data_IF_481945736528
#
_entry.id   IF_481945736528
#
_cell.length_a   1.000
_cell.length_b   1.000
_cell.length_c   1.000
_cell.angle_alpha   90.00
_cell.angle_beta   90.00
_cell.angle_gamma   90.00
#
_symmetry.space_group_name_H-M   'P 1'
#
loop_
_entity.id
_entity.type
_entity.pdbx_description
1 polymer ?
2 non-polymer ?
3 non-polymer ?
4 non-polymer ?
5 water ?
#
# COMPACT_ATOMS: atom_id res chain seq x y z
N UNK A 21 -8.96 6.75 -1.64
CA UNK A 21 -9.85 5.77 -0.91
C UNK A 21 -11.27 6.23 -1.13
N UNK A 22 -12.10 5.33 -1.61
CA UNK A 22 -13.49 5.64 -1.88
C UNK A 22 -14.40 4.99 -0.82
N UNK A 23 -15.24 5.81 -0.20
CA UNK A 23 -16.20 5.31 0.77
C UNK A 23 -15.67 4.99 2.16
N UNK A 24 -14.53 5.55 2.52
CA UNK A 24 -13.97 5.29 3.82
C UNK A 24 -14.25 6.45 4.75
N UNK A 25 -13.43 6.57 5.77
CA UNK A 25 -13.54 7.63 6.76
C UNK A 25 -12.15 8.19 6.94
N UNK A 26 -12.03 9.38 7.50
CA UNK A 26 -10.70 9.95 7.68
C UNK A 26 -10.02 9.20 8.80
N UNK A 27 -8.79 8.76 8.56
CA UNK A 27 -8.04 8.07 9.60
C UNK A 27 -7.79 9.02 10.75
N UNK A 28 -7.76 8.47 11.96
CA UNK A 28 -7.43 9.22 13.15
C UNK A 28 -5.96 9.59 12.88
N UNK A 29 -5.57 10.85 13.14
CA UNK A 29 -4.17 11.21 12.86
C UNK A 29 -3.11 10.36 13.54
N UNK A 30 -2.17 9.86 12.73
CA UNK A 30 -1.07 9.01 13.19
C UNK A 30 -1.53 7.63 13.65
N UNK A 31 -2.74 7.23 13.24
CA UNK A 31 -3.24 5.91 13.61
C UNK A 31 -2.64 4.82 12.71
N UNK A 32 -2.04 5.23 11.58
CA UNK A 32 -1.40 4.31 10.64
C UNK A 32 0.01 4.88 10.50
N UNK A 33 0.83 4.81 11.58
CA UNK A 33 2.19 5.36 11.56
C UNK A 33 3.20 4.74 10.60
N UNK A 34 2.85 3.62 9.97
CA UNK A 34 3.72 2.97 8.99
C UNK A 34 3.47 3.55 7.61
N UNK A 35 2.38 4.29 7.45
CA UNK A 35 2.02 4.85 6.15
C UNK A 35 2.99 5.95 5.68
N UNK A 36 3.48 5.83 4.46
CA UNK A 36 4.37 6.86 3.93
C UNK A 36 3.82 7.36 2.61
N UNK A 37 4.21 8.58 2.25
CA UNK A 37 3.83 9.16 0.98
C UNK A 37 5.08 9.21 0.10
N UNK A 38 5.00 8.72 -1.12
CA UNK A 38 6.13 8.81 -2.03
C UNK A 38 5.87 10.09 -2.79
N UNK A 39 6.84 10.99 -2.73
CA UNK A 39 6.75 12.30 -3.34
C UNK A 39 7.80 12.55 -4.42
N UNK A 40 7.35 13.08 -5.55
CA UNK A 40 8.24 13.44 -6.66
C UNK A 40 7.56 14.73 -7.13
N UNK A 41 7.75 15.76 -6.32
CA UNK A 41 7.13 17.05 -6.56
C UNK A 41 5.80 17.01 -5.81
N UNK A 42 5.01 16.00 -6.16
CA UNK A 42 3.70 15.78 -5.57
C UNK A 42 3.64 14.34 -5.12
N UNK A 43 2.69 14.05 -4.25
CA UNK A 43 2.46 12.68 -3.79
C UNK A 43 2.04 11.88 -5.02
N UNK A 44 2.59 10.68 -5.23
CA UNK A 44 2.17 9.88 -6.38
C UNK A 44 1.85 8.42 -6.04
N UNK A 45 2.28 7.98 -4.86
CA UNK A 45 2.03 6.61 -4.43
C UNK A 45 2.24 6.54 -2.93
N UNK A 46 1.70 5.49 -2.32
CA UNK A 46 1.87 5.28 -0.90
C UNK A 46 2.90 4.17 -0.74
N UNK A 47 3.17 3.81 0.51
CA UNK A 47 4.12 2.75 0.82
C UNK A 47 4.00 2.46 2.29
N UNK A 48 4.76 1.48 2.76
CA UNK A 48 4.74 1.09 4.17
C UNK A 48 6.15 0.95 4.73
N UNK A 49 6.39 1.56 5.88
CA UNK A 49 7.68 1.45 6.56
C UNK A 49 7.70 0.08 7.24
N UNK A 50 8.70 -0.75 6.93
CA UNK A 50 8.81 -2.07 7.54
C UNK A 50 9.94 -2.16 8.58
N UNK A 51 10.82 -1.17 8.58
CA UNK A 51 11.91 -1.04 9.55
C UNK A 51 12.53 0.33 9.35
N UNK A 52 13.47 0.74 10.21
CA UNK A 52 14.06 2.09 10.08
C UNK A 52 14.68 2.44 8.74
N UNK A 53 15.06 1.45 7.95
CA UNK A 53 15.70 1.75 6.67
C UNK A 53 14.95 1.38 5.41
N UNK A 54 13.87 0.62 5.55
CA UNK A 54 13.17 0.15 4.35
C UNK A 54 11.68 0.39 4.27
N UNK A 55 11.23 0.67 3.06
CA UNK A 55 9.83 0.92 2.76
C UNK A 55 9.37 -0.03 1.66
N UNK A 56 8.18 -0.61 1.82
CA UNK A 56 7.62 -1.49 0.81
C UNK A 56 6.56 -0.72 0.02
N UNK A 57 6.58 -0.84 -1.30
CA UNK A 57 5.59 -0.17 -2.14
C UNK A 57 5.31 -1.05 -3.37
N UNK A 58 4.59 -0.51 -4.35
CA UNK A 58 4.26 -1.24 -5.57
C UNK A 58 5.28 -0.96 -6.65
N UNK A 59 5.66 -2.01 -7.39
CA UNK A 59 6.63 -1.86 -8.48
C UNK A 59 6.16 -0.92 -9.60
N UNK A 60 4.84 -0.83 -9.82
CA UNK A 60 4.34 0.08 -10.85
C UNK A 60 4.55 1.54 -10.43
N UNK A 61 4.95 1.75 -9.18
CA UNK A 61 5.23 3.09 -8.68
C UNK A 61 6.70 3.46 -8.83
N UNK A 62 7.48 2.53 -9.38
CA UNK A 62 8.91 2.71 -9.56
C UNK A 62 9.36 4.05 -10.11
N UNK A 63 10.41 4.57 -9.48
CA UNK A 63 11.06 5.80 -9.89
C UNK A 63 12.48 5.59 -9.34
N UNK A 64 13.48 5.98 -10.12
CA UNK A 64 14.89 5.81 -9.71
C UNK A 64 15.19 6.44 -8.37
N UNK A 65 14.62 7.61 -8.13
CA UNK A 65 14.80 8.33 -6.88
C UNK A 65 13.45 8.88 -6.44
N UNK A 66 13.16 8.79 -5.15
CA UNK A 66 11.91 9.29 -4.59
C UNK A 66 12.18 9.88 -3.22
N UNK A 67 11.34 10.80 -2.79
CA UNK A 67 11.45 11.36 -1.45
C UNK A 67 10.35 10.68 -0.65
N UNK A 68 10.71 10.02 0.43
CA UNK A 68 9.75 9.34 1.29
C UNK A 68 9.34 10.30 2.40
N UNK A 69 8.04 10.51 2.56
CA UNK A 69 7.53 11.42 3.59
C UNK A 69 6.79 10.61 4.64
N UNK A 70 7.33 10.63 5.85
CA UNK A 70 6.78 9.88 6.96
C UNK A 70 6.20 10.84 7.99
N UNK A 71 5.33 10.32 8.84
CA UNK A 71 4.71 11.12 9.90
C UNK A 71 3.71 12.13 9.36
N UNK A 72 3.07 11.79 8.26
CA UNK A 72 2.09 12.69 7.63
C UNK A 72 0.65 12.38 7.99
N UNK A 73 -0.18 13.42 8.01
CA UNK A 73 -1.60 13.22 8.13
C UNK A 73 -2.19 14.01 6.95
N UNK A 74 -2.02 15.33 7.00
CA UNK A 74 -2.46 16.18 5.92
C UNK A 74 -1.19 16.44 5.10
N UNK A 75 -1.16 15.96 3.85
CA UNK A 75 0.02 16.11 3.03
C UNK A 75 0.27 17.49 2.46
N UNK A 76 -0.65 18.42 2.67
CA UNK A 76 -0.48 19.79 2.16
C UNK A 76 -0.16 20.79 3.25
N UNK A 77 -0.15 20.33 4.51
CA UNK A 77 0.12 21.22 5.61
C UNK A 77 1.23 20.65 6.51
N UNK A 78 2.16 21.51 6.93
CA UNK A 78 3.23 21.08 7.83
C UNK A 78 2.65 20.93 9.23
N UNK A 79 2.80 19.73 9.80
CA UNK A 79 2.25 19.43 11.12
C UNK A 79 3.32 19.32 12.21
N UNK A 80 4.58 19.32 11.79
CA UNK A 80 5.69 19.21 12.72
C UNK A 80 6.12 17.78 13.04
N UNK A 81 5.37 16.81 12.52
CA UNK A 81 5.64 15.40 12.77
C UNK A 81 6.31 14.70 11.61
N UNK A 82 6.49 15.42 10.52
CA UNK A 82 7.04 14.85 9.31
C UNK A 82 8.54 14.65 9.30
N UNK A 83 8.97 13.66 8.53
CA UNK A 83 10.37 13.35 8.27
C UNK A 83 10.42 13.12 6.76
N UNK A 84 11.21 13.91 6.05
CA UNK A 84 11.33 13.76 4.60
C UNK A 84 12.69 13.15 4.34
N UNK A 85 12.74 11.95 3.79
CA UNK A 85 14.01 11.27 3.55
C UNK A 85 14.12 10.77 2.12
N UNK A 86 15.22 11.11 1.46
CA UNK A 86 15.45 10.67 0.10
C UNK A 86 15.81 9.18 0.05
N UNK A 87 15.45 8.54 -1.05
CA UNK A 87 15.76 7.13 -1.22
C UNK A 87 17.25 6.94 -1.54
N UNK A 88 17.75 5.79 -1.14
CA UNK A 88 19.13 5.36 -1.33
C UNK A 88 19.15 4.34 -2.49
N UNK A 89 18.15 3.47 -2.51
CA UNK A 89 18.02 2.45 -3.54
C UNK A 89 16.53 2.14 -3.75
N UNK A 90 16.14 1.90 -4.99
CA UNK A 90 14.76 1.53 -5.32
C UNK A 90 14.88 0.21 -6.11
N UNK A 91 14.37 -0.85 -5.49
CA UNK A 91 14.47 -2.20 -6.03
C UNK A 91 13.13 -2.87 -6.36
N UNK A 92 12.83 -3.05 -7.65
CA UNK A 92 11.61 -3.71 -8.06
C UNK A 92 11.82 -5.22 -7.99
N UNK A 93 10.75 -5.96 -7.68
CA UNK A 93 10.87 -7.40 -7.64
C UNK A 93 11.41 -7.82 -9.01
N UNK A 94 12.39 -8.74 -9.02
CA UNK A 94 13.00 -9.22 -10.27
C UNK A 94 12.03 -9.70 -11.34
N UNK A 95 10.88 -10.21 -10.92
CA UNK A 95 9.89 -10.71 -11.87
C UNK A 95 8.71 -9.79 -12.14
N UNK A 96 8.82 -8.51 -11.77
CA UNK A 96 7.74 -7.58 -12.04
C UNK A 96 7.51 -7.49 -13.54
N UNK A 97 6.25 -7.51 -13.95
CA UNK A 97 5.92 -7.44 -15.37
C UNK A 97 4.96 -6.29 -15.63
N UNK A 98 5.36 -5.35 -16.46
CA UNK A 98 4.52 -4.20 -16.79
C UNK A 98 3.38 -4.58 -17.74
N UNK A 99 3.50 -5.75 -18.38
CA UNK A 99 2.48 -6.23 -19.30
C UNK A 99 1.21 -6.63 -18.56
N UNK A 100 1.36 -7.17 -17.37
CA UNK A 100 0.20 -7.61 -16.60
C UNK A 100 0.22 -7.19 -15.14
N UNK A 101 1.18 -6.35 -14.78
CA UNK A 101 1.33 -5.83 -13.41
C UNK A 101 1.50 -6.97 -12.39
N UNK A 102 2.20 -8.03 -12.78
CA UNK A 102 2.41 -9.17 -11.89
C UNK A 102 3.61 -8.91 -10.99
N UNK A 103 3.63 -9.52 -9.80
CA UNK A 103 4.72 -9.35 -8.84
C UNK A 103 4.94 -7.85 -8.62
N UNK A 104 3.84 -7.19 -8.30
CA UNK A 104 3.81 -5.74 -8.11
C UNK A 104 4.29 -5.32 -6.73
N UNK A 105 5.58 -5.52 -6.46
CA UNK A 105 6.13 -5.17 -5.16
C UNK A 105 7.53 -4.59 -5.37
N UNK A 106 7.89 -3.65 -4.51
CA UNK A 106 9.16 -2.95 -4.63
C UNK A 106 9.66 -2.52 -3.27
N UNK A 107 10.98 -2.49 -3.12
CA UNK A 107 11.61 -2.07 -1.87
C UNK A 107 12.36 -0.78 -2.08
N UNK A 108 12.28 0.10 -1.10
CA UNK A 108 12.97 1.37 -1.18
C UNK A 108 13.83 1.50 0.06
N UNK A 109 15.12 1.70 -0.15
CA UNK A 109 16.03 1.87 0.98
C UNK A 109 16.16 3.35 1.23
N UNK A 110 16.07 3.76 2.49
CA UNK A 110 16.17 5.15 2.87
C UNK A 110 17.65 5.52 2.98
N UNK A 111 18.01 6.72 2.55
CA UNK A 111 19.41 7.17 2.59
C UNK A 111 19.91 7.40 4.00
N UNK A 112 19.00 7.49 4.95
CA UNK A 112 19.31 7.69 6.34
C UNK A 112 18.15 7.04 7.07
N UNK A 113 18.41 6.41 8.22
CA UNK A 113 17.36 5.74 8.99
C UNK A 113 16.25 6.69 9.44
N UNK A 114 15.03 6.18 9.48
CA UNK A 114 13.90 6.97 9.94
C UNK A 114 13.96 6.97 11.47
N UNK A 115 13.54 8.06 12.09
CA UNK A 115 13.52 8.13 13.54
C UNK A 115 12.13 7.64 13.97
N UNK A 116 12.09 6.52 14.68
CA UNK A 116 10.84 5.95 15.13
C UNK A 116 10.40 6.72 16.35
N UNK A 117 9.13 7.10 16.37
CA UNK A 117 8.58 7.88 17.47
C UNK A 117 7.07 7.70 17.46
N UNK A 118 6.36 8.64 18.06
CA UNK A 118 4.91 8.56 18.11
C UNK A 118 4.23 8.60 16.74
N UNK A 119 4.83 9.29 15.80
CA UNK A 119 4.25 9.45 14.48
C UNK A 119 4.74 8.49 13.42
N UNK A 120 5.87 7.84 13.69
CA UNK A 120 6.48 6.95 12.70
C UNK A 120 6.86 5.64 13.35
N UNK A 121 6.24 4.56 12.87
CA UNK A 121 6.48 3.23 13.39
C UNK A 121 6.31 2.25 12.23
N UNK A 122 7.13 1.20 12.20
CA UNK A 122 7.08 0.18 11.15
C UNK A 122 5.91 -0.77 11.36
N UNK A 123 5.51 -1.46 10.30
CA UNK A 123 4.46 -2.45 10.39
C UNK A 123 5.14 -3.82 10.17
N UNK A 124 4.68 -4.84 10.88
CA UNK A 124 5.22 -6.19 10.78
C UNK A 124 4.90 -6.90 9.47
N UNK A 125 5.87 -7.65 8.97
CA UNK A 125 5.68 -8.45 7.76
C UNK A 125 4.87 -9.68 8.22
N UNK A 126 4.06 -10.27 7.34
CA UNK A 126 3.24 -11.42 7.72
C UNK A 126 3.95 -12.71 8.13
N UNK A 127 3.42 -13.38 9.13
CA UNK A 127 3.99 -14.63 9.60
C UNK A 127 3.39 -15.77 8.75
N UNK A 128 2.25 -15.49 8.12
CA UNK A 128 1.59 -16.44 7.25
C UNK A 128 0.55 -15.70 6.42
N UNK A 129 0.01 -16.35 5.40
CA UNK A 129 -1.00 -15.76 4.53
C UNK A 129 -2.37 -15.74 5.22
N UNK A 130 -3.00 -14.58 5.23
CA UNK A 130 -4.30 -14.41 5.87
C UNK A 130 -5.40 -15.13 5.09
N UNK A 131 -6.28 -15.86 5.78
CA UNK A 131 -7.33 -16.55 5.03
C UNK A 131 -8.43 -15.59 4.53
N UNK A 132 -9.21 -16.05 3.57
CA UNK A 132 -10.30 -15.25 3.02
C UNK A 132 -11.26 -14.91 4.16
N UNK A 133 -11.80 -13.70 4.10
CA UNK A 133 -12.73 -13.28 5.12
C UNK A 133 -12.06 -12.46 6.19
N UNK A 134 -10.73 -12.46 6.23
CA UNK A 134 -10.01 -11.68 7.23
C UNK A 134 -10.25 -10.19 6.97
N UNK A 135 -10.52 -9.44 8.03
CA UNK A 135 -10.78 -8.00 7.92
C UNK A 135 -9.45 -7.24 7.99
N UNK A 136 -9.27 -6.30 7.07
CA UNK A 136 -8.07 -5.50 6.97
C UNK A 136 -8.37 -4.02 6.87
N UNK A 137 -7.33 -3.21 6.96
CA UNK A 137 -7.43 -1.77 6.82
C UNK A 137 -6.55 -1.39 5.63
N UNK A 138 -7.08 -0.53 4.76
CA UNK A 138 -6.32 -0.01 3.63
C UNK A 138 -6.40 1.51 3.82
N UNK A 139 -5.30 2.21 3.54
CA UNK A 139 -5.28 3.67 3.71
C UNK A 139 -4.50 4.36 2.59
N UNK A 140 -4.75 5.65 2.39
CA UNK A 140 -4.03 6.36 1.36
C UNK A 140 -4.56 7.76 1.12
N UNK A 141 -3.85 8.50 0.26
CA UNK A 141 -4.20 9.88 -0.10
C UNK A 141 -4.65 9.93 -1.57
N UNK A 142 -5.20 8.82 -2.06
CA UNK A 142 -5.63 8.78 -3.45
C UNK A 142 -7.01 9.36 -3.71
N UNK A 143 -7.47 9.21 -4.95
CA UNK A 143 -8.81 9.68 -5.39
C UNK A 143 -9.86 9.18 -4.38
N UNK A 144 -10.75 10.07 -3.97
CA UNK A 144 -11.84 9.72 -3.05
C UNK A 144 -13.18 9.67 -3.82
N UNK A 145 -13.23 10.36 -4.96
CA UNK A 145 -14.43 10.44 -5.78
C UNK A 145 -15.68 10.90 -5.01
N UNK A 146 -15.48 11.76 -4.01
CA UNK A 146 -16.57 12.29 -3.21
C UNK A 146 -16.34 13.77 -3.03
N UNK A 147 -17.42 14.53 -2.79
CA UNK A 147 -17.32 15.97 -2.59
C UNK A 147 -16.97 16.31 -1.15
N UNK A 148 -17.20 15.36 -0.25
CA UNK A 148 -16.92 15.54 1.17
C UNK A 148 -15.50 15.16 1.59
N UNK A 149 -15.10 13.93 1.27
CA UNK A 149 -13.78 13.41 1.64
C UNK A 149 -12.58 14.10 0.97
N UNK A 150 -11.82 14.84 1.77
CA UNK A 150 -10.63 15.55 1.31
C UNK A 150 -9.45 14.57 1.21
N UNK A 151 -8.98 14.32 -0.01
CA UNK A 151 -7.88 13.37 -0.21
C UNK A 151 -6.52 13.80 0.35
N UNK A 152 -6.41 15.04 0.83
CA UNK A 152 -5.14 15.50 1.40
C UNK A 152 -4.94 14.98 2.81
N UNK A 153 -6.04 14.54 3.42
CA UNK A 153 -6.00 13.99 4.77
C UNK A 153 -6.09 12.48 4.59
N UNK A 154 -5.23 11.74 5.28
CA UNK A 154 -5.20 10.29 5.17
C UNK A 154 -6.57 9.65 5.39
N UNK A 155 -7.00 8.85 4.41
CA UNK A 155 -8.30 8.17 4.44
C UNK A 155 -8.09 6.71 4.78
N UNK A 156 -9.04 6.14 5.52
CA UNK A 156 -8.98 4.75 5.97
C UNK A 156 -10.22 3.98 5.53
N UNK A 157 -10.07 2.68 5.38
CA UNK A 157 -11.17 1.83 4.95
C UNK A 157 -10.94 0.40 5.41
N UNK A 158 -11.99 -0.24 5.92
CA UNK A 158 -11.88 -1.63 6.34
C UNK A 158 -12.44 -2.49 5.22
N UNK A 159 -11.65 -3.47 4.78
CA UNK A 159 -12.06 -4.36 3.69
C UNK A 159 -11.69 -5.80 3.99
N UNK A 160 -12.57 -6.75 3.63
CA UNK A 160 -12.24 -8.16 3.88
C UNK A 160 -11.48 -8.76 2.69
N UNK A 161 -10.70 -9.79 2.96
CA UNK A 161 -9.98 -10.47 1.90
C UNK A 161 -10.97 -11.42 1.21
N UNK A 162 -10.98 -11.42 -0.12
CA UNK A 162 -11.88 -12.29 -0.87
C UNK A 162 -11.18 -13.60 -1.21
N UNK A 163 -11.97 -14.63 -1.47
CA UNK A 163 -11.44 -15.92 -1.85
C UNK A 163 -10.86 -15.84 -3.26
N UNK A 164 -10.02 -16.81 -3.61
CA UNK A 164 -9.44 -16.85 -4.93
C UNK A 164 -10.57 -17.00 -5.95
N UNK A 165 -11.53 -17.88 -5.66
CA UNK A 165 -12.66 -18.09 -6.55
C UNK A 165 -13.37 -16.78 -6.88
N UNK A 166 -13.69 -16.00 -5.85
CA UNK A 166 -14.36 -14.72 -6.07
C UNK A 166 -13.49 -13.79 -6.89
N UNK A 167 -12.19 -13.80 -6.59
CA UNK A 167 -11.25 -12.93 -7.28
C UNK A 167 -11.09 -13.32 -8.76
N UNK A 168 -10.96 -14.62 -9.03
CA UNK A 168 -10.82 -15.08 -10.40
C UNK A 168 -12.11 -14.87 -11.18
N UNK A 169 -13.25 -15.00 -10.51
CA UNK A 169 -14.54 -14.80 -11.16
C UNK A 169 -14.69 -13.35 -11.66
N UNK A 170 -14.17 -12.39 -10.89
CA UNK A 170 -14.23 -11.00 -11.26
C UNK A 170 -13.24 -10.68 -12.37
N UNK A 171 -12.08 -11.33 -12.32
CA UNK A 171 -11.03 -11.09 -13.32
C UNK A 171 -10.53 -12.42 -13.85
N UNK A 172 -11.34 -13.08 -14.70
CA UNK A 172 -11.03 -14.38 -15.30
C UNK A 172 -9.67 -14.49 -15.95
N UNK A 173 -8.83 -15.38 -15.41
CA UNK A 173 -7.50 -15.60 -15.96
C UNK A 173 -6.46 -14.52 -15.79
N UNK A 174 -6.74 -13.52 -14.96
CA UNK A 174 -5.82 -12.43 -14.74
C UNK A 174 -5.15 -12.47 -13.38
N UNK A 175 -5.65 -13.33 -12.50
CA UNK A 175 -5.13 -13.43 -11.15
C UNK A 175 -4.05 -14.49 -11.02
N UNK A 176 -2.85 -14.06 -10.66
CA UNK A 176 -1.72 -14.98 -10.49
C UNK A 176 -1.53 -15.31 -9.02
N UNK A 177 -0.55 -16.16 -8.73
CA UNK A 177 -0.25 -16.54 -7.34
C UNK A 177 0.19 -15.33 -6.49
N UNK A 178 0.62 -14.27 -7.15
CA UNK A 178 1.11 -13.05 -6.48
C UNK A 178 0.03 -11.97 -6.24
N UNK A 179 -1.22 -12.31 -6.51
CA UNK A 179 -2.30 -11.34 -6.36
C UNK A 179 -3.47 -11.88 -5.55
N UNK A 180 -4.19 -10.98 -4.88
CA UNK A 180 -5.38 -11.37 -4.16
C UNK A 180 -6.33 -10.19 -4.23
N UNK A 181 -7.62 -10.46 -4.09
CA UNK A 181 -8.64 -9.43 -4.12
C UNK A 181 -9.13 -9.13 -2.72
N UNK A 182 -9.55 -7.89 -2.52
CA UNK A 182 -10.10 -7.48 -1.23
C UNK A 182 -11.05 -6.34 -1.50
N UNK A 183 -12.12 -6.29 -0.70
CA UNK A 183 -13.11 -5.24 -0.87
C UNK A 183 -14.51 -5.84 -0.87
N UNK A 184 -15.37 -5.28 -1.71
CA UNK A 184 -16.77 -5.70 -1.78
C UNK A 184 -17.22 -5.89 -3.22
N UNK A 185 -17.80 -7.04 -3.53
CA UNK A 185 -18.24 -7.26 -4.90
C UNK A 185 -19.40 -6.33 -5.26
N UNK A 186 -20.11 -5.84 -4.24
CA UNK A 186 -21.22 -4.91 -4.46
C UNK A 186 -20.72 -3.49 -4.80
N UNK A 187 -19.43 -3.24 -4.61
CA UNK A 187 -18.87 -1.92 -4.90
C UNK A 187 -19.09 -0.91 -3.79
N UNK A 188 -18.81 0.36 -4.10
CA UNK A 188 -19.00 1.44 -3.14
C UNK A 188 -17.87 1.78 -2.19
N UNK A 189 -16.96 0.83 -1.95
CA UNK A 189 -15.83 1.01 -1.04
C UNK A 189 -14.61 0.37 -1.69
N UNK A 190 -13.52 1.13 -1.84
CA UNK A 190 -12.35 0.59 -2.52
C UNK A 190 -11.16 1.53 -2.44
N UNK A 191 -9.99 1.03 -2.84
CA UNK A 191 -8.79 1.87 -2.91
C UNK A 191 -8.89 2.45 -4.33
N UNK A 192 -8.09 3.45 -4.67
CA UNK A 192 -8.19 4.07 -5.98
C UNK A 192 -6.83 4.65 -6.37
N UNK A 193 -6.70 5.20 -7.58
CA UNK A 193 -5.41 5.77 -8.01
C UNK A 193 -4.90 6.78 -6.98
N UNK A 194 -3.60 6.73 -6.70
CA UNK A 194 -3.05 7.61 -5.69
C UNK A 194 -2.84 6.81 -4.40
N UNK A 195 -3.59 5.74 -4.24
CA UNK A 195 -3.46 4.86 -3.07
C UNK A 195 -2.43 3.76 -3.40
N UNK A 196 -2.12 3.60 -4.68
CA UNK A 196 -1.17 2.60 -5.18
C UNK A 196 0.08 2.49 -4.31
N UNK A 197 0.49 1.26 -4.02
CA UNK A 197 1.67 1.01 -3.21
C UNK A 197 1.43 1.05 -1.73
N UNK A 198 0.25 1.54 -1.33
CA UNK A 198 -0.11 1.64 0.08
C UNK A 198 -0.34 0.33 0.77
N UNK A 199 -0.51 0.37 2.09
CA UNK A 199 -0.73 -0.83 2.90
C UNK A 199 -2.13 -1.41 3.05
N UNK A 200 -2.15 -2.73 3.25
CA UNK A 200 -3.37 -3.47 3.55
C UNK A 200 -2.89 -4.23 4.78
N UNK A 201 -3.36 -3.81 5.94
CA UNK A 201 -2.95 -4.40 7.22
C UNK A 201 -4.07 -5.20 7.88
N UNK A 202 -3.77 -6.44 8.24
CA UNK A 202 -4.72 -7.33 8.88
C UNK A 202 -4.02 -8.01 10.06
N UNK A 203 -4.65 -7.96 11.22
CA UNK A 203 -4.08 -8.55 12.42
C UNK A 203 -2.69 -8.02 12.74
N UNK A 204 -2.48 -6.74 12.46
CA UNK A 204 -1.21 -6.11 12.75
C UNK A 204 -0.07 -6.38 11.79
N UNK A 205 -0.37 -7.05 10.68
CA UNK A 205 0.66 -7.38 9.70
C UNK A 205 0.33 -6.89 8.29
N UNK A 206 1.36 -6.60 7.52
CA UNK A 206 1.19 -6.13 6.16
C UNK A 206 0.90 -7.30 5.25
N UNK A 207 -0.36 -7.48 4.88
CA UNK A 207 -0.73 -8.58 3.99
C UNK A 207 -0.78 -8.18 2.52
N UNK A 208 -1.05 -6.91 2.24
CA UNK A 208 -1.11 -6.50 0.85
C UNK A 208 -0.56 -5.14 0.55
N UNK A 209 -0.35 -4.90 -0.75
CA UNK A 209 0.14 -3.64 -1.28
C UNK A 209 -0.88 -3.26 -2.37
N UNK A 210 -1.40 -2.03 -2.32
CA UNK A 210 -2.39 -1.59 -3.33
C UNK A 210 -1.78 -1.71 -4.74
N UNK A 211 -2.42 -2.53 -5.58
CA UNK A 211 -1.90 -2.78 -6.92
C UNK A 211 -2.70 -2.29 -8.13
N UNK A 212 -3.79 -2.96 -8.47
CA UNK A 212 -4.61 -2.58 -9.63
C UNK A 212 -6.07 -2.94 -9.45
N UNK A 213 -6.89 -2.56 -10.43
CA UNK A 213 -8.32 -2.86 -10.41
C UNK A 213 -8.98 -2.19 -11.61
N UNK A 214 -10.23 -2.52 -11.88
CA UNK A 214 -10.95 -1.88 -12.96
C UNK A 214 -11.74 -0.76 -12.29
N UNK A 215 -11.32 0.47 -12.52
CA UNK A 215 -11.96 1.61 -11.90
C UNK A 215 -11.82 1.56 -10.39
N UNK A 216 -12.71 2.25 -9.69
CA UNK A 216 -12.69 2.24 -8.24
C UNK A 216 -14.10 2.15 -7.71
N UNK A 217 -14.31 1.22 -6.78
CA UNK A 217 -15.59 1.00 -6.12
C UNK A 217 -16.72 0.55 -7.05
N UNK A 218 -16.36 0.03 -8.22
CA UNK A 218 -17.35 -0.46 -9.17
C UNK A 218 -17.81 -1.85 -8.76
N UNK A 219 -19.13 -2.12 -8.86
CA UNK A 219 -19.67 -3.43 -8.50
C UNK A 219 -19.02 -4.47 -9.41
N UNK A 220 -18.65 -5.62 -8.83
CA UNK A 220 -18.04 -6.68 -9.60
C UNK A 220 -16.57 -6.48 -9.92
N UNK A 221 -16.01 -5.35 -9.49
CA UNK A 221 -14.60 -5.03 -9.74
C UNK A 221 -13.86 -4.69 -8.43
N UNK A 222 -13.57 -5.69 -7.59
CA UNK A 222 -12.87 -5.45 -6.32
C UNK A 222 -11.41 -5.08 -6.55
N UNK A 223 -10.76 -4.47 -5.56
CA UNK A 223 -9.37 -4.10 -5.73
C UNK A 223 -8.44 -5.31 -5.71
N UNK A 224 -7.33 -5.22 -6.44
CA UNK A 224 -6.33 -6.30 -6.49
C UNK A 224 -5.10 -5.80 -5.73
N UNK A 225 -4.53 -6.70 -4.94
CA UNK A 225 -3.39 -6.38 -4.08
C UNK A 225 -2.24 -7.38 -4.22
N UNK A 226 -1.00 -6.91 -4.09
CA UNK A 226 0.14 -7.83 -4.17
C UNK A 226 0.13 -8.65 -2.88
N UNK A 227 0.29 -9.96 -3.04
CA UNK A 227 0.26 -10.91 -1.92
C UNK A 227 1.61 -10.96 -1.21
N UNK A 228 1.80 -10.05 -0.25
CA UNK A 228 3.05 -9.93 0.49
C UNK A 228 3.59 -11.21 1.14
N UNK A 229 2.69 -12.03 1.68
CA UNK A 229 3.06 -13.25 2.37
C UNK A 229 3.88 -14.27 1.54
N UNK A 230 3.83 -14.18 0.22
CA UNK A 230 4.63 -15.10 -0.58
C UNK A 230 5.98 -14.49 -0.98
N UNK A 231 6.24 -13.27 -0.52
CA UNK A 231 7.50 -12.57 -0.83
C UNK A 231 8.44 -12.42 0.38
N UNK A 232 8.12 -13.05 1.50
CA UNK A 232 8.97 -12.92 2.68
C UNK A 232 10.44 -13.24 2.45
N UNK A 233 10.71 -14.27 1.66
CA UNK A 233 12.09 -14.67 1.35
C UNK A 233 12.82 -13.51 0.66
N UNK A 234 12.24 -13.05 -0.45
CA UNK A 234 12.82 -11.97 -1.22
C UNK A 234 12.96 -10.70 -0.38
N UNK A 235 11.93 -10.39 0.40
CA UNK A 235 11.96 -9.19 1.23
C UNK A 235 13.09 -9.25 2.26
N UNK A 236 13.17 -10.36 2.98
CA UNK A 236 14.21 -10.56 3.99
C UNK A 236 15.63 -10.54 3.43
N UNK A 237 15.85 -11.27 2.34
CA UNK A 237 17.16 -11.32 1.70
C UNK A 237 17.60 -9.98 1.15
N UNK A 238 16.70 -9.28 0.47
CA UNK A 238 17.02 -7.99 -0.10
C UNK A 238 17.32 -6.93 0.97
N UNK A 239 16.61 -6.99 2.09
CA UNK A 239 16.84 -6.02 3.16
C UNK A 239 18.13 -6.30 3.93
N UNK A 240 18.76 -7.42 3.64
CA UNK A 240 20.02 -7.80 4.27
C UNK A 240 21.17 -7.58 3.27
N UNK A 241 20.82 -7.41 2.00
CA UNK A 241 21.80 -7.21 0.93
C UNK A 241 22.09 -5.73 0.69
N UNK A 242 23.12 -5.22 1.36
CA UNK A 242 23.55 -3.83 1.22
C UNK A 242 22.49 -2.85 1.75
X LIG B 1 -7.72 0.24 -7.66
X LIG B 1 -6.28 0.64 -7.35
X LIG B 1 -5.76 1.67 -8.35
X LIG B 1 -5.13 1.14 -9.60
X LIG B 1 -5.91 0.60 -10.63
X LIG B 1 -5.31 0.14 -11.83
X LIG B 1 -3.92 0.23 -12.01
X LIG B 1 -3.13 0.76 -10.98
X LIG B 1 -3.74 1.22 -9.78
X LIG B 1 -8.40 -0.46 -6.51
X LIG C 1 1.79 17.30 6.73
X LIG D 1 -7.04 -15.69 0.17
X LIG D 1 -5.72 -15.71 -0.56
X LIG D 1 -5.03 -16.96 -0.10
X LIG D 1 -5.94 -15.81 -2.07
X LIG D 1 -4.89 -14.47 -0.15
X LIG D 1 -4.59 -14.25 1.26
X LIG D 1 -3.84 -15.40 1.71
X LIG D 1 -3.76 -12.96 1.48
#
# INVERSE_FOLDING_TARGET
MISLVFVLLIGAAFATEDDKIVGGYECKPYSQPHQVSLNSGYHFCGGSLVNENWVVSAAHCYKSRVEVRLGEHNIKVTEGSEQFISSSRVIRHPNYSSYNIDNDIMLIKLSKPATLNTYVQPVALPTSCAPAGTMCTVSGWGNTMSSTADSNKLQCLNIPILSYSDCNNSYPGMITNAMFCAGYLEGGKDSCQGDSGGPVVCNGELQGVVSWGYGCAEPGNPGVYAKVCIFNDWLTSTMASY
PRA C1 C2 C3 C1' C2' C3' C4' C5' C6' N
CA CA
MPD C1 C2 O2 CM C3 C4 O4 C5
#
